data_IF_653822372781
#
_entry.id   IF_653822372781
#
_cell.length_a   1.000
_cell.length_b   1.000
_cell.length_c   1.000
_cell.angle_alpha   90.00
_cell.angle_beta   90.00
_cell.angle_gamma   90.00
#
_symmetry.space_group_name_H-M   'P 1'
#
loop_
_entity.id
_entity.type
_entity.pdbx_description
1 polymer ?
#
# COMPACT_ATOMS: atom_id res chain seq x y z
N UNK A 1 63.64 36.22 -4.31
CA UNK A 1 62.72 35.34 -5.34
C UNK A 1 62.18 34.44 -4.96
N UNK A 2 60.90 33.98 -5.05
CA UNK A 2 60.05 32.69 -4.96
C UNK A 2 59.85 31.99 -5.95
N UNK A 3 60.37 30.91 -5.81
CA UNK A 3 59.71 29.63 -6.62
C UNK A 3 58.32 29.31 -6.39
N UNK A 4 57.61 29.52 -7.32
CA UNK A 4 56.23 28.95 -7.64
C UNK A 4 56.68 27.30 -7.62
N UNK A 5 56.19 26.75 -7.09
CA UNK A 5 56.15 24.90 -6.59
C UNK A 5 54.58 25.04 -7.55
N UNK A 6 54.88 24.31 -8.96
CA UNK A 6 53.78 23.67 -9.79
C UNK A 6 53.83 22.41 -9.30
N UNK A 7 52.56 22.15 -8.26
CA UNK A 7 51.92 20.86 -7.97
C UNK A 7 51.52 19.96 -8.87
N UNK A 8 52.26 19.10 -10.00
CA UNK A 8 51.48 17.86 -10.87
C UNK A 8 50.88 17.47 -10.38
N UNK A 9 49.85 17.21 -11.00
CA UNK A 9 49.16 15.86 -10.69
C UNK A 9 49.29 14.70 -10.99
N UNK A 10 48.79 13.79 -10.51
CA UNK A 10 48.88 12.28 -10.76
C UNK A 10 48.30 12.17 -12.40
N UNK A 11 48.82 11.32 -12.79
CA UNK A 11 48.41 11.06 -14.41
C UNK A 11 46.49 10.40 -14.48
N UNK A 12 46.76 9.87 -13.20
CA UNK A 12 45.34 9.08 -13.16
C UNK A 12 44.27 9.80 -12.07
N UNK A 13 44.46 10.90 -11.50
CA UNK A 13 44.09 12.15 -11.13
C UNK A 13 43.32 12.87 -12.17
N UNK A 14 44.18 13.05 -13.60
CA UNK A 14 43.61 13.95 -14.05
C UNK A 14 42.80 13.22 -15.49
N UNK A 15 43.04 11.78 -15.30
CA UNK A 15 41.75 10.80 -15.73
C UNK A 15 40.86 11.20 -15.58
N UNK A 16 40.56 10.55 -14.11
CA UNK A 16 39.51 11.27 -12.96
C UNK A 16 38.73 12.40 -13.39
N UNK A 17 39.70 13.56 -13.45
CA UNK A 17 39.08 14.60 -13.68
C UNK A 17 38.08 15.09 -14.92
N UNK A 18 39.17 14.29 -15.92
CA UNK A 18 38.59 14.14 -17.55
C UNK A 18 37.31 13.87 -17.55
N UNK A 19 37.22 12.56 -17.22
CA UNK A 19 36.07 11.41 -16.96
C UNK A 19 34.55 12.44 -16.14
N UNK A 20 35.00 13.17 -15.03
CA UNK A 20 34.11 13.52 -14.23
C UNK A 20 33.35 14.71 -15.01
N UNK A 21 34.69 15.65 -15.79
CA UNK A 21 34.45 17.12 -16.23
C UNK A 21 33.32 16.68 -17.77
N UNK A 22 33.40 15.67 -18.11
CA UNK A 22 32.94 15.10 -19.41
C UNK A 22 31.34 14.23 -18.75
N UNK A 23 31.01 13.98 -17.91
CA UNK A 23 29.94 13.55 -17.43
C UNK A 23 28.94 14.66 -16.76
N UNK A 24 29.55 15.65 -15.92
CA UNK A 24 29.23 17.12 -16.12
C UNK A 24 28.82 17.87 -17.01
N UNK A 25 29.58 17.43 -18.36
CA UNK A 25 29.22 18.53 -19.54
C UNK A 25 28.17 17.46 -20.60
N UNK A 26 27.75 16.53 -20.06
CA UNK A 26 26.73 15.96 -20.68
C UNK A 26 25.45 15.99 -19.89
N UNK A 27 25.33 15.99 -18.56
CA UNK A 27 24.12 16.51 -17.77
C UNK A 27 24.19 17.96 -17.97
N UNK A 28 24.71 19.05 -17.81
CA UNK A 28 24.48 20.32 -18.56
C UNK A 28 23.42 20.67 -20.00
N UNK A 29 24.10 20.16 -20.99
CA UNK A 29 23.94 19.62 -22.09
C UNK A 29 21.89 19.28 -22.20
N UNK A 30 21.44 18.55 -21.20
CA UNK A 30 20.46 18.12 -21.26
C UNK A 30 19.17 19.16 -20.48
N UNK A 31 19.37 20.19 -19.85
CA UNK A 31 19.14 21.20 -18.87
C UNK A 31 18.61 22.19 -20.19
N UNK A 32 19.68 22.10 -20.67
CA UNK A 32 19.68 23.41 -21.89
C UNK A 32 18.28 23.00 -22.95
N UNK A 33 18.76 21.62 -23.54
CA UNK A 33 17.65 21.41 -24.40
C UNK A 33 16.23 21.40 -23.52
N UNK A 34 15.49 20.83 -22.65
CA UNK A 34 14.76 20.99 -21.84
C UNK A 34 14.05 22.45 -21.31
N UNK A 35 14.99 23.44 -21.56
CA UNK A 35 14.59 24.54 -21.04
C UNK A 35 14.18 25.80 -22.74
N UNK A 36 14.84 25.18 -23.45
CA UNK A 36 14.66 25.61 -24.86
C UNK A 36 13.19 25.60 -25.37
N UNK A 37 12.93 23.86 -25.23
CA UNK A 37 11.70 23.24 -25.76
C UNK A 37 10.25 24.33 -25.09
N UNK A 38 10.41 24.19 -23.29
CA UNK A 38 9.53 24.69 -22.94
C UNK A 38 9.44 25.83 -22.99
N UNK A 39 10.37 26.96 -22.90
CA UNK A 39 10.27 28.11 -23.17
C UNK A 39 9.77 28.69 -24.52
N UNK A 40 10.25 27.83 -26.04
CA UNK A 40 9.88 28.30 -27.02
C UNK A 40 9.26 27.33 -28.05
N UNK A 41 8.78 26.36 -27.42
CA UNK A 41 8.69 25.42 -28.46
C UNK A 41 7.26 25.80 -28.63
N UNK A 42 6.43 25.20 -29.65
CA UNK A 42 5.37 25.49 -30.00
C UNK A 42 4.73 24.06 -29.57
N UNK A 43 2.92 23.53 -29.57
CA UNK A 43 2.58 22.42 -29.11
C UNK A 43 3.04 21.57 -30.10
N UNK A 44 3.57 21.69 -30.91
CA UNK A 44 3.91 20.20 -31.90
C UNK A 44 5.19 20.01 -31.70
N UNK A 45 6.52 20.90 -31.57
CA UNK A 45 7.79 20.93 -30.89
C UNK A 45 7.60 19.95 -29.69
N UNK A 46 6.79 20.50 -28.81
CA UNK A 46 6.66 20.30 -27.27
C UNK A 46 5.79 18.55 -27.53
N UNK A 47 4.73 18.20 -28.00
CA UNK A 47 4.51 17.44 -28.41
C UNK A 47 5.94 16.36 -28.43
N UNK A 48 6.22 16.62 -29.93
CA UNK A 48 7.59 15.25 -30.00
C UNK A 48 8.71 15.18 -29.28
N UNK A 49 9.18 16.45 -28.14
CA UNK A 49 10.19 16.58 -27.35
C UNK A 49 9.65 15.63 -25.82
N UNK A 50 8.52 15.92 -25.96
CA UNK A 50 7.86 14.79 -24.30
C UNK A 50 7.39 13.39 -25.07
N UNK A 51 7.62 13.14 -26.05
CA UNK A 51 7.38 11.36 -26.58
C UNK A 51 9.07 10.68 -26.24
N UNK A 52 10.34 11.88 -27.02
CA UNK A 52 11.57 11.73 -26.67
C UNK A 52 11.74 11.83 -25.18
N UNK A 53 11.41 12.79 -24.16
CA UNK A 53 11.69 12.52 -22.99
C UNK A 53 11.32 11.46 -22.58
N UNK A 54 10.11 11.37 -22.66
CA UNK A 54 9.04 9.48 -22.20
C UNK A 54 10.30 8.48 -22.35
N UNK A 55 10.33 8.13 -24.03
CA UNK A 55 11.87 7.33 -24.32
C UNK A 55 12.90 7.27 -24.02
N UNK A 56 13.37 8.45 -23.31
CA UNK A 56 14.83 8.29 -22.67
C UNK A 56 14.59 7.92 -21.35
N UNK A 57 13.58 8.47 -20.95
CA UNK A 57 12.89 7.82 -19.05
C UNK A 57 13.02 9.05 -18.46
N UNK A 58 13.09 10.33 -18.94
CA UNK A 58 13.16 11.62 -18.28
C UNK A 58 11.68 12.26 -18.02
N UNK A 59 11.17 11.54 -17.54
CA UNK A 59 9.37 11.32 -16.78
C UNK A 59 9.35 12.60 -16.29
N UNK A 60 10.40 13.49 -15.37
CA UNK A 60 9.73 14.63 -15.25
C UNK A 60 9.65 15.66 -16.07
N UNK A 61 10.83 15.49 -16.91
CA UNK A 61 10.39 16.40 -18.05
C UNK A 61 8.99 15.90 -19.16
N UNK A 62 9.55 14.88 -19.63
CA UNK A 62 8.30 14.60 -19.81
C UNK A 62 6.40 14.95 -19.62
N UNK A 63 6.21 14.96 -17.77
CA UNK A 63 5.32 15.06 -17.74
C UNK A 63 5.05 16.50 -17.20
N UNK A 64 6.15 17.47 -17.50
CA UNK A 64 6.04 19.12 -17.76
C UNK A 64 5.49 19.62 -18.82
N UNK A 65 6.25 19.15 -19.89
CA UNK A 65 5.58 19.37 -21.26
C UNK A 65 3.99 18.77 -21.50
N UNK A 66 3.67 17.45 -21.37
CA UNK A 66 2.75 17.04 -21.22
C UNK A 66 1.38 17.68 -20.82
N UNK A 67 1.95 18.42 -19.48
CA UNK A 67 1.05 18.71 -18.31
C UNK A 67 0.56 20.05 -18.98
N UNK A 68 1.09 20.87 -20.08
CA UNK A 68 0.59 22.08 -21.03
C UNK A 68 -0.16 21.31 -21.99
N UNK A 69 0.58 20.69 -22.81
CA UNK A 69 0.25 19.86 -24.10
C UNK A 69 -1.55 19.31 -24.06
N UNK A 70 -1.58 18.39 -23.05
CA UNK A 70 -3.17 18.52 -22.53
C UNK A 70 -4.34 19.94 -22.22
N UNK A 71 -3.58 21.41 -21.95
CA UNK A 71 -4.62 21.73 -22.41
C UNK A 71 -4.34 22.65 -23.95
N UNK A 72 -2.92 22.75 -24.56
CA UNK A 72 -3.00 23.03 -25.77
C UNK A 72 -3.49 22.47 -26.73
N UNK A 73 -3.77 20.98 -27.14
CA UNK A 73 -3.78 20.01 -27.68
C UNK A 73 -5.04 19.83 -27.50
N UNK A 74 -6.21 20.82 -26.76
CA UNK A 74 -7.83 20.11 -26.32
C UNK A 74 -8.61 20.28 -27.24
N UNK A 75 -9.40 18.88 -28.11
CA UNK A 75 -10.07 18.98 -29.13
C UNK A 75 -9.33 18.31 -30.48
N UNK A 76 -7.87 18.06 -30.61
CA UNK A 76 -7.25 17.63 -31.34
C UNK A 76 -6.98 16.06 -31.04
N UNK A 77 -6.24 15.12 -32.15
CA UNK A 77 -6.08 13.57 -32.06
C UNK A 77 -5.51 13.14 -31.20
N UNK A 78 -4.63 14.12 -30.95
CA UNK A 78 -3.22 13.74 -30.13
C UNK A 78 -3.34 14.20 -28.66
N UNK A 79 -4.57 15.24 -28.19
CA UNK A 79 -5.19 15.27 -26.71
C UNK A 79 -5.66 13.87 -25.68
N UNK A 80 -5.74 12.73 -26.58
CA UNK A 80 -6.51 11.42 -25.76
C UNK A 80 -4.72 10.99 -25.19
N UNK A 81 -3.67 11.23 -26.40
CA UNK A 81 -2.69 10.40 -26.28
C UNK A 81 -1.73 11.31 -25.17
N UNK A 82 -1.82 12.65 -24.77
CA UNK A 82 -1.22 13.61 -24.56
C UNK A 82 -1.34 13.12 -22.73
N UNK A 83 -2.69 12.96 -22.33
CA UNK A 83 -3.22 12.80 -20.70
C UNK A 83 -2.89 11.51 -21.08
N UNK A 84 -2.97 10.32 -21.65
CA UNK A 84 -2.32 8.84 -21.25
C UNK A 84 -0.83 8.97 -21.29
N UNK A 85 0.07 9.58 -21.94
CA UNK A 85 1.39 10.18 -21.52
C UNK A 85 1.56 10.86 -20.56
N UNK A 86 0.55 11.74 -20.05
CA UNK A 86 1.14 12.18 -18.81
C UNK A 86 0.82 11.58 -17.91
N UNK A 87 -0.13 11.01 -17.44
CA UNK A 87 -0.47 9.76 -16.55
C UNK A 87 0.30 8.86 -16.65
N UNK A 88 0.96 7.98 -17.48
CA UNK A 88 2.30 7.20 -17.23
C UNK A 88 3.65 7.71 -17.39
N UNK A 89 4.08 9.40 -17.39
CA UNK A 89 5.17 9.88 -17.09
C UNK A 89 5.18 10.44 -15.76
N UNK A 90 4.28 10.59 -14.85
CA UNK A 90 3.96 10.61 -13.70
C UNK A 90 3.82 9.37 -12.97
N UNK A 91 3.74 8.27 -13.34
CA UNK A 91 3.55 7.23 -12.53
C UNK A 91 4.89 6.31 -12.60
N UNK A 92 5.76 6.58 -14.00
CA UNK A 92 6.89 6.11 -13.64
C UNK A 92 8.03 7.32 -13.28
N UNK A 93 7.41 8.36 -12.63
CA UNK A 93 8.63 9.27 -11.97
C UNK A 93 8.04 8.91 -10.35
N UNK A 94 7.41 8.03 -10.15
CA UNK A 94 6.65 7.47 -8.96
C UNK A 94 6.21 8.62 -8.09
N UNK A 95 5.16 9.99 -8.83
CA UNK A 95 3.99 10.48 -8.30
C UNK A 95 2.69 9.86 -8.53
N UNK A 96 3.08 8.90 -7.80
CA UNK A 96 1.70 7.63 -7.70
C UNK A 96 0.03 8.49 -7.54
N UNK A 97 0.05 9.73 -6.88
CA UNK A 97 -0.98 10.05 -6.49
C UNK A 97 -1.78 11.09 -8.17
N UNK A 98 -1.11 11.60 -8.10
CA UNK A 98 -1.12 12.41 -9.69
C UNK A 98 -1.25 12.06 -10.54
N UNK A 99 -0.54 10.28 -10.98
CA UNK A 99 -0.96 9.69 -11.85
C UNK A 99 -2.19 9.00 -11.67
N UNK A 100 -2.48 8.36 -10.37
CA UNK A 100 -4.31 8.24 -10.36
C UNK A 100 -5.23 9.19 -10.55
N UNK A 101 -5.36 9.99 -10.60
CA UNK A 101 -5.93 11.32 -11.09
C UNK A 101 -5.57 11.68 -12.57
N UNK A 102 -4.72 11.87 -12.87
CA UNK A 102 -4.67 11.68 -14.31
C UNK A 102 -5.07 10.34 -15.03
N UNK A 103 -5.13 9.84 -14.95
CA UNK A 103 -6.06 8.21 -15.67
C UNK A 103 -7.35 8.36 -14.86
N UNK A 104 -7.93 8.99 -14.16
CA UNK A 104 -9.34 9.02 -14.05
C UNK A 104 -10.12 10.39 -14.81
N UNK A 105 -9.10 11.21 -14.75
CA UNK A 105 -9.37 12.17 -15.77
C UNK A 105 -9.38 11.40 -17.10
N UNK A 106 -8.48 11.01 -17.52
CA UNK A 106 -8.46 10.28 -19.25
C UNK A 106 -9.98 9.42 -19.06
N UNK A 107 -10.39 8.42 -18.33
CA UNK A 107 -11.75 7.87 -18.30
C UNK A 107 -12.79 8.42 -18.14
N UNK A 108 -12.73 9.61 -17.43
CA UNK A 108 -13.93 10.66 -17.24
C UNK A 108 -14.20 11.26 -19.14
N UNK A 109 -12.66 12.04 -19.49
CA UNK A 109 -12.81 12.38 -20.91
C UNK A 109 -12.68 12.05 -21.76
N UNK A 110 -12.42 10.61 -21.83
CA UNK A 110 -12.14 10.12 -23.35
C UNK A 110 -13.03 8.42 -22.85
N UNK A 111 -14.38 7.62 -22.37
CA UNK A 111 -14.91 6.49 -21.82
C UNK A 111 -14.55 5.59 -22.79
N UNK A 112 -14.72 6.05 -24.15
CA UNK A 112 -14.49 4.98 -25.21
C UNK A 112 -12.73 5.09 -26.13
N UNK A 113 -12.05 6.05 -25.65
CA UNK A 113 -11.04 6.33 -26.11
C UNK A 113 -9.53 4.74 -25.83
N UNK A 114 -8.58 5.23 -27.23
CA UNK A 114 -8.24 3.87 -27.52
C UNK A 114 -7.39 3.21 -26.36
N UNK A 115 -7.06 4.18 -25.21
CA UNK A 115 -6.52 3.99 -23.90
C UNK A 115 -7.19 4.20 -22.58
N UNK A 116 -8.63 3.93 -23.11
CA UNK A 116 -9.44 4.18 -21.87
C UNK A 116 -9.70 2.58 -20.70
N UNK A 117 -9.37 0.97 -21.19
CA UNK A 117 -8.79 0.34 -20.48
C UNK A 117 -7.36 0.09 -19.92
N UNK A 118 -6.32 0.63 -20.43
CA UNK A 118 -5.22 0.78 -19.97
C UNK A 118 -5.20 1.86 -18.60
N UNK A 119 -5.28 3.41 -18.62
CA UNK A 119 -5.76 4.24 -17.89
C UNK A 119 -6.66 3.59 -16.52
N UNK A 120 -7.81 2.73 -17.26
CA UNK A 120 -8.38 2.37 -16.10
C UNK A 120 -7.83 1.36 -15.14
N UNK A 121 -7.01 0.36 -15.70
CA UNK A 121 -6.17 -0.38 -15.40
C UNK A 121 -5.31 0.58 -14.34
N UNK A 122 -4.67 1.38 -14.89
CA UNK A 122 -3.38 2.26 -14.05
C UNK A 122 -4.12 3.04 -13.29
N UNK A 123 -5.32 3.25 -12.73
CA UNK A 123 -5.76 4.17 -11.88
C UNK A 123 -5.30 3.15 -10.23
N UNK A 124 -5.92 1.81 -10.64
CA UNK A 124 -5.76 0.78 -9.58
C UNK A 124 -4.11 0.70 -8.83
N UNK A 125 -3.37 0.52 -10.32
CA UNK A 125 -2.19 0.38 -9.75
C UNK A 125 -1.10 1.57 -9.43
N UNK A 126 -1.90 2.45 -9.51
CA UNK A 126 -1.26 3.64 -9.53
C UNK A 126 -1.38 3.96 -7.53
N UNK A 127 -2.76 3.46 -7.00
CA UNK A 127 -3.22 3.72 -6.05
C UNK A 127 -2.26 2.74 -5.12
N UNK A 128 -1.92 1.23 -6.04
CA UNK A 128 -1.75 0.06 -5.50
C UNK A 128 0.06 0.90 -5.26
N UNK A 129 0.54 0.99 -5.54
CA UNK A 129 2.09 1.67 -5.39
C UNK A 129 2.19 2.69 -4.43
N UNK A 130 1.21 3.33 -4.04
CA UNK A 130 1.21 4.02 -3.17
C UNK A 130 0.57 3.87 -1.96
N UNK A 131 0.22 2.54 -1.80
CA UNK A 131 -0.38 1.55 -0.62
C UNK A 131 0.63 1.64 0.54
N UNK A 132 0.54 2.00 1.67
CA UNK A 132 1.73 1.76 2.57
C UNK A 132 1.49 0.63 3.44
N UNK A 133 2.39 0.98 4.16
CA UNK A 133 2.02 -0.93 5.16
C UNK A 133 1.10 -0.42 6.10
N UNK A 134 0.39 -1.91 6.74
CA UNK A 134 -0.49 -2.73 7.29
C UNK A 134 -0.93 -1.26 8.49
N UNK A 135 0.17 -0.87 9.06
CA UNK A 135 -0.34 0.37 10.37
C UNK A 135 -0.42 1.68 9.84
N UNK A 136 -0.22 1.86 8.91
CA UNK A 136 -0.74 2.97 8.51
C UNK A 136 -2.09 3.65 7.75
N UNK A 137 -2.24 4.74 7.53
CA UNK A 137 -3.68 5.26 7.13
C UNK A 137 -3.88 4.09 5.51
N UNK A 138 -4.83 3.11 5.44
CA UNK A 138 -5.35 2.41 4.23
C UNK A 138 -6.09 3.38 3.44
N UNK A 139 -6.24 4.82 3.34
CA UNK A 139 -7.26 5.13 2.16
C UNK A 139 -6.47 4.92 1.32
N UNK A 140 -5.53 4.77 0.38
CA UNK A 140 -4.84 4.42 -1.05
C UNK A 140 -4.89 2.86 -0.89
N UNK A 141 -5.29 1.81 0.16
CA UNK A 141 -5.03 0.87 -0.65
C UNK A 141 -6.50 0.33 -0.60
N UNK A 142 -7.46 1.44 0.47
CA UNK A 142 -9.11 0.89 -0.18
C UNK A 142 -9.65 1.61 -1.60
N UNK A 143 -8.53 2.90 -1.58
CA UNK A 143 -9.40 3.40 -3.24
C UNK A 143 -8.59 2.39 -4.13
N UNK A 144 -7.27 1.67 -4.16
CA UNK A 144 -6.90 0.87 -5.45
C UNK A 144 -8.30 -0.19 -5.11
N UNK A 145 -8.13 -1.13 -4.12
CA UNK A 145 -9.41 -1.71 -4.35
C UNK A 145 -10.43 -1.63 -5.31
N UNK A 146 -11.12 -0.40 -4.53
CA UNK A 146 -12.53 -0.16 -5.37
C UNK A 146 -12.08 0.56 -6.65
N UNK A 147 -10.35 0.65 -7.65
CA UNK A 147 -10.36 1.08 -8.47
C UNK A 147 -10.23 -0.08 -9.77
N UNK A 148 -9.61 -1.12 -8.84
CA UNK A 148 -9.75 -2.56 -9.58
C UNK A 148 -10.74 -3.26 -9.58
N UNK A 149 -11.78 -3.10 -8.91
CA UNK A 149 -13.30 -3.62 -8.82
C UNK A 149 -13.79 -2.92 -10.15
N UNK A 150 -14.32 -1.58 -9.91
CA UNK A 150 -14.40 -1.13 -11.11
C UNK A 150 -14.07 -1.42 -12.50
N UNK A 151 -12.56 -1.30 -12.95
CA UNK A 151 -11.76 -2.09 -13.88
C UNK A 151 -12.45 -3.15 -14.32
N UNK A 152 -12.40 -3.85 -13.73
CA UNK A 152 -13.15 -5.51 -13.74
C UNK A 152 -14.09 -5.73 -14.11
N UNK A 153 -15.52 -4.30 -13.78
CA UNK A 153 -16.54 -4.54 -14.28
C UNK A 153 -16.65 -3.61 -15.64
N UNK A 154 -15.87 -3.05 -15.77
CA UNK A 154 -16.10 -2.24 -17.40
C UNK A 154 -15.44 -2.96 -18.22
N UNK A 155 -14.31 -3.71 -17.91
CA UNK A 155 -13.53 -4.60 -18.99
C UNK A 155 -13.54 -5.87 -18.57
N UNK A 156 -14.54 -6.49 -18.45
CA UNK A 156 -14.61 -8.21 -17.78
C UNK A 156 -13.72 -8.68 -18.99
N UNK A 157 -13.28 -8.38 -19.96
CA UNK A 157 -12.88 -9.57 -21.56
C UNK A 157 -11.23 -9.52 -21.05
N UNK A 158 -10.85 -8.14 -20.17
CA UNK A 158 -9.10 -7.69 -20.66
C UNK A 158 -8.66 -8.78 -20.14
N UNK A 159 -7.38 -8.73 -20.70
CA UNK A 159 -6.26 -9.38 -20.62
C UNK A 159 -5.61 -9.07 -19.12
N UNK A 160 -5.60 -7.90 -18.65
CA UNK A 160 -5.37 -7.14 -17.52
C UNK A 160 -6.06 -7.94 -16.40
N UNK A 161 -6.98 -8.58 -16.05
CA UNK A 161 -8.39 -9.16 -15.15
C UNK A 161 -7.49 -9.37 -14.20
N UNK A 162 -6.81 -10.70 -14.64
CA UNK A 162 -6.05 -11.51 -14.19
C UNK A 162 -5.11 -11.19 -13.34
N UNK A 163 -4.48 -10.14 -13.33
CA UNK A 163 -3.67 -9.00 -12.88
C UNK A 163 -3.88 -8.32 -11.78
N UNK A 164 -4.99 -7.48 -12.44
CA UNK A 164 -5.56 -6.91 -11.65
C UNK A 164 -6.71 -7.89 -9.84
N UNK A 165 -6.91 -8.77 -9.96
CA UNK A 165 -7.10 -9.82 -9.33
C UNK A 165 -6.27 -10.35 -8.26
N UNK A 166 -4.90 -10.53 -8.72
CA UNK A 166 -4.01 -10.95 -7.68
C UNK A 166 -3.53 -9.51 -7.25
N UNK A 167 -3.58 -8.26 -7.76
CA UNK A 167 -3.47 -7.14 -6.80
C UNK A 167 -4.58 -6.64 -5.72
N UNK A 168 -6.23 -7.26 -5.98
CA UNK A 168 -6.92 -7.09 -4.83
C UNK A 168 -6.57 -8.24 -4.08
N UNK A 169 -6.12 -9.30 -4.34
CA UNK A 169 -5.74 -10.27 -2.73
C UNK A 169 -4.77 -9.79 -2.25
N UNK A 170 -3.51 -9.34 -2.49
CA UNK A 170 -2.51 -8.40 -1.94
C UNK A 170 -3.24 -7.45 -0.91
N UNK A 171 -3.93 -6.26 -1.82
CA UNK A 171 -4.46 -5.49 -0.97
C UNK A 171 -5.92 -5.80 0.38
N UNK A 172 -6.36 -7.00 0.39
CA UNK A 172 -7.08 -7.61 0.79
C UNK A 172 -6.40 -8.29 2.06
N UNK A 173 -5.19 -8.99 1.86
CA UNK A 173 -4.09 -9.37 2.73
C UNK A 173 -3.64 -8.22 3.66
N UNK A 174 -3.40 -7.20 2.95
CA UNK A 174 -2.44 -5.96 3.70
C UNK A 174 -4.02 -5.45 4.69
N UNK A 175 -5.59 -5.52 4.29
CA UNK A 175 -6.53 -4.59 5.04
C UNK A 175 -5.94 -6.32 6.48
N UNK A 176 -6.44 -7.53 6.42
CA UNK A 176 -6.17 -8.08 7.12
C UNK A 176 -5.24 -7.94 7.88
N UNK A 177 -3.85 -8.04 7.49
CA UNK A 177 -2.68 -7.63 8.80
C UNK A 177 -3.38 -6.70 9.29
N UNK A 178 -3.63 -5.58 8.44
CA UNK A 178 -3.83 -4.56 9.65
C UNK A 178 -4.70 -4.45 11.11
N UNK A 179 -5.96 -5.40 10.41
CA UNK A 179 -7.05 -6.02 11.36
C UNK A 179 -6.68 -6.66 12.82
N UNK A 180 -5.48 -7.50 12.18
CA UNK A 180 -4.67 -8.45 12.78
C UNK A 180 -3.68 -7.66 14.29
N UNK A 181 -2.83 -6.41 13.64
CA UNK A 181 -2.35 -6.16 14.44
C UNK A 181 -2.85 -5.01 15.55
N UNK A 182 -3.97 -4.90 15.03
CA UNK A 182 -4.97 -4.00 16.12
C UNK A 182 -5.30 -4.36 17.01
N UNK A 183 -5.82 -5.65 16.87
CA UNK A 183 -6.44 -6.64 17.58
C UNK A 183 -5.46 -7.23 18.81
N UNK A 184 -4.01 -7.24 18.11
CA UNK A 184 -2.99 -7.95 18.42
C UNK A 184 -2.31 -6.79 19.70
N UNK A 185 -2.18 -5.53 19.07
CA UNK A 185 -2.26 -4.52 19.97
C UNK A 185 -2.73 -4.19 21.47
N UNK A 186 -4.49 -4.44 21.13
CA UNK A 186 -5.18 -4.26 22.41
C UNK A 186 -5.18 -5.12 23.05
N UNK A 187 -4.62 -6.75 22.85
CA UNK A 187 -4.06 -7.91 23.51
C UNK A 187 -2.47 -7.15 24.55
N UNK A 188 -2.00 -6.88 23.92
CA UNK A 188 -0.38 -6.30 24.74
C UNK A 188 -0.67 -5.44 25.33
N UNK A 189 -1.84 -4.45 25.37
CA UNK A 189 -2.34 -3.40 26.05
C UNK A 189 -2.99 -3.76 27.29
N UNK A 190 -3.54 -5.37 27.68
CA UNK A 190 -4.80 -5.84 27.97
C UNK A 190 -4.59 -5.24 29.97
N UNK A 191 -2.83 -5.68 29.58
CA UNK A 191 -2.51 -5.43 31.16
C UNK A 191 -1.96 -4.24 31.48
N UNK A 192 -2.48 -2.85 31.10
CA UNK A 192 -2.29 -2.06 31.26
C UNK A 192 -3.03 -1.29 32.22
N UNK A 193 -2.47 -0.37 32.79
CA UNK A 193 -3.36 0.52 34.16
C UNK A 193 -4.03 1.81 34.06
N UNK A 194 -4.52 1.67 32.63
CA UNK A 194 -5.35 3.04 32.14
C UNK A 194 -7.04 2.04 32.41
N UNK A 195 -7.06 1.23 32.73
CA UNK A 195 -8.44 0.21 32.28
C UNK A 195 -9.05 -0.30 33.86
N UNK A 196 -8.42 0.72 34.99
CA UNK A 196 -9.10 -0.07 36.14
C UNK A 196 -10.13 0.57 36.48
N UNK A 197 -10.71 1.46 35.91
CA UNK A 197 -12.69 2.13 35.96
C UNK A 197 -13.39 1.21 35.00
N UNK A 198 -13.38 0.55 34.13
CA UNK A 198 -14.29 0.33 33.21
C UNK A 198 -14.88 -1.18 33.30
N UNK A 199 -16.15 -1.00 33.85
CA UNK A 199 -16.89 -2.44 33.39
C UNK A 199 -17.47 -2.59 31.83
N UNK A 200 -16.05 -3.96 31.86
CA UNK A 200 -16.02 -4.70 30.41
C UNK A 200 -15.63 -3.63 29.04
N UNK A 201 -14.79 -2.75 29.53
CA UNK A 201 -13.92 -1.68 27.85
C UNK A 201 -12.64 -2.24 28.97
N UNK A 202 -11.98 -3.42 28.44
CA UNK A 202 -10.91 -4.06 28.85
C UNK A 202 -10.74 -4.15 27.20
N UNK A 203 -8.80 -3.65 27.21
CA UNK A 203 -8.24 -3.90 25.94
C UNK A 203 -8.29 -5.89 25.52
N UNK A 204 -8.59 -6.21 26.62
CA UNK A 204 -8.44 -7.67 26.11
C UNK A 204 -10.05 -8.06 25.21
N UNK A 205 -11.24 -7.16 25.51
CA UNK A 205 -12.28 -7.26 25.04
C UNK A 205 -12.43 -6.53 23.70
N UNK A 206 -11.61 -5.11 23.76
CA UNK A 206 -11.48 -4.69 22.45
C UNK A 206 -10.55 -5.95 21.33
N UNK A 207 -9.83 -6.62 22.00
CA UNK A 207 -8.16 -7.22 21.14
C UNK A 207 -9.65 -8.44 20.44
N UNK A 208 -10.76 -9.22 21.56
CA UNK A 208 -11.58 -10.21 21.00
C UNK A 208 -12.46 -9.38 19.80
N UNK A 209 -13.23 -8.09 20.28
CA UNK A 209 -14.54 -7.48 19.16
C UNK A 209 -13.47 -7.21 17.88
N UNK A 210 -12.12 -6.78 18.03
CA UNK A 210 -11.33 -6.57 16.81
C UNK A 210 -11.36 -7.80 15.46
N UNK A 211 -10.68 -8.72 16.55
CA UNK A 211 -10.08 -10.02 16.06
C UNK A 211 -11.71 -10.71 15.19
N UNK A 212 -12.99 -11.30 16.07
CA UNK A 212 -14.11 -10.94 15.98
C UNK A 212 -14.56 -10.65 14.59
N UNK A 213 -14.86 -9.46 14.26
CA UNK A 213 -14.75 -8.35 13.41
C UNK A 213 -14.34 -8.98 11.89
N UNK A 214 -13.09 -8.84 12.31
CA UNK A 214 -11.87 -9.11 11.33
C UNK A 214 -12.81 -10.85 10.74
N UNK A 215 -13.09 -11.50 11.76
CA UNK A 215 -13.03 -13.23 10.88
C UNK A 215 -14.24 -13.31 10.74
N UNK A 216 -15.57 -12.29 10.50
CA UNK A 216 -16.67 -12.18 10.49
C UNK A 216 -17.01 -11.17 8.98
N UNK A 217 -15.54 -10.33 8.55
CA UNK A 217 -15.59 -9.66 7.11
C UNK A 217 -14.64 -10.48 6.15
N UNK A 218 -13.34 -11.44 6.79
CA UNK A 218 -12.47 -12.23 5.57
C UNK A 218 -12.78 -13.48 6.27
N UNK A 219 -13.85 -14.25 6.42
CA UNK A 219 -14.01 -15.81 7.19
C UNK A 219 -13.00 -16.68 6.53
N UNK A 220 -12.39 -16.52 5.14
CA UNK A 220 -11.23 -17.79 4.85
C UNK A 220 -10.12 -17.23 4.50
N UNK A 221 -9.41 -15.97 5.54
CA UNK A 221 -8.28 -15.16 5.74
C UNK A 221 -7.17 -16.36 5.69
N UNK A 222 -5.67 -15.52 5.94
CA UNK A 222 -4.51 -16.50 5.76
C UNK A 222 -4.38 -16.59 7.29
N UNK A 223 -4.30 -15.29 8.03
CA UNK A 223 -4.47 -15.44 9.35
C UNK A 223 -5.82 -15.38 10.45
N UNK A 224 -6.30 -16.49 10.07
CA UNK A 224 -7.16 -17.03 10.67
C UNK A 224 -6.98 -17.93 11.97
N UNK A 225 -6.00 -18.75 11.74
CA UNK A 225 -5.59 -19.39 13.22
C UNK A 225 -5.31 -18.45 13.70
N UNK A 226 -4.28 -17.32 13.72
CA UNK A 226 -4.02 -16.36 14.56
C UNK A 226 -4.69 -15.60 15.19
N UNK A 227 -5.80 -14.89 14.41
CA UNK A 227 -7.29 -14.64 14.87
C UNK A 227 -7.96 -15.16 15.96
N UNK A 228 -8.20 -16.88 15.50
CA UNK A 228 -8.37 -17.76 16.86
C UNK A 228 -8.18 -18.02 17.75
N UNK A 229 -6.66 -18.01 17.60
CA UNK A 229 -5.30 -17.68 18.84
C UNK A 229 -5.47 -16.46 20.00
N UNK A 230 -5.45 -15.29 18.99
CA UNK A 230 -5.79 -14.17 19.85
C UNK A 230 -6.78 -14.26 20.47
N UNK A 231 -8.10 -14.48 19.90
CA UNK A 231 -9.17 -14.19 20.72
C UNK A 231 -9.16 -15.55 22.09
N UNK A 232 -9.08 -16.61 21.81
CA UNK A 232 -8.49 -17.28 22.80
C UNK A 232 -7.89 -17.22 24.22
N UNK A 233 -6.65 -16.66 23.61
CA UNK A 233 -5.72 -15.98 24.57
C UNK A 233 -6.18 -14.66 25.31
N UNK A 234 -7.25 -13.54 24.59
CA UNK A 234 -7.98 -12.85 24.71
C UNK A 234 -8.81 -13.16 26.31
N UNK A 235 -9.60 -14.22 25.76
CA UNK A 235 -10.84 -14.35 26.81
C UNK A 235 -10.34 -15.13 27.89
N UNK A 236 -9.11 -15.76 27.81
CA UNK A 236 -8.40 -16.68 28.78
C UNK A 236 -7.84 -15.24 29.86
N UNK A 237 -7.36 -14.00 29.18
CA UNK A 237 -6.34 -13.27 30.20
C UNK A 237 -7.63 -12.32 30.43
N UNK A 238 -8.87 -11.92 29.97
CA UNK A 238 -10.35 -11.59 30.18
C UNK A 238 -10.66 -12.20 31.89
N UNK A 239 -11.01 -13.56 31.79
CA UNK A 239 -11.23 -14.33 32.69
C UNK A 239 -10.47 -14.28 34.24
N UNK A 240 -8.88 -14.20 33.40
CA UNK A 240 -8.38 -14.13 34.86
C UNK A 240 -7.85 -12.97 35.83
N UNK A 241 -8.14 -11.67 34.74
CA UNK A 241 -8.61 -10.40 35.47
C UNK A 241 -10.22 -10.18 36.20
N UNK A 242 -10.86 -10.72 35.71
CA UNK A 242 -12.04 -10.84 36.08
C UNK A 242 -12.83 -10.20 37.47
N UNK A 243 -13.53 -9.30 37.95
CA UNK A 243 -14.20 -9.28 38.84
C UNK A 243 -14.79 -11.00 39.41
N UNK A 244 -15.37 -11.16 40.73
CA UNK A 244 -15.89 -12.68 40.99
C UNK A 244 -17.43 -12.65 40.17
N UNK A 245 -17.86 -11.75 40.43
CA UNK A 245 -19.09 -11.91 40.10
C UNK A 245 -19.02 -12.23 38.19
N UNK A 246 -18.22 -11.77 37.28
CA UNK A 246 -18.21 -12.13 36.18
C UNK A 246 -17.34 -13.61 35.84
N UNK A 247 -16.28 -13.62 36.80
CA UNK A 247 -15.54 -14.83 36.90
C UNK A 247 -16.05 -16.16 36.17
N UNK A 248 -16.77 -16.71 36.80
CA UNK A 248 -17.52 -17.84 36.59
C UNK A 248 -17.69 -17.92 34.80
N UNK A 249 -18.88 -17.36 34.62
CA UNK A 249 -19.12 -16.73 33.15
C UNK A 249 -17.78 -16.90 31.80
N UNK A 250 -16.70 -15.85 32.36
CA UNK A 250 -15.54 -15.71 31.90
C UNK A 250 -14.56 -17.04 31.52
N UNK A 251 -14.58 -17.49 32.30
CA UNK A 251 -13.95 -18.92 32.53
C UNK A 251 -14.81 -20.11 31.48
N UNK A 252 -16.10 -19.98 31.10
CA UNK A 252 -16.95 -20.94 30.68
C UNK A 252 -16.53 -20.45 29.57
N UNK A 253 -16.65 -19.02 29.03
CA UNK A 253 -16.35 -18.49 28.03
C UNK A 253 -14.72 -19.25 26.87
N UNK A 254 -14.05 -18.95 27.91
CA UNK A 254 -12.55 -19.30 27.57
C UNK A 254 -12.64 -20.75 27.97
N UNK A 255 -13.18 -21.46 28.45
CA UNK A 255 -13.15 -22.43 27.91
C UNK A 255 -13.67 -23.51 26.40
N UNK A 256 -14.72 -22.68 26.03
CA UNK A 256 -15.65 -22.98 24.93
C UNK A 256 -14.78 -22.24 23.87
N UNK A 257 -13.89 -21.33 24.15
CA UNK A 257 -13.15 -20.91 22.66
C UNK A 257 -11.73 -21.77 22.74
N UNK A 258 -11.59 -22.35 23.64
CA UNK A 258 -10.19 -23.20 23.91
C UNK A 258 -10.64 -24.88 22.77
N UNK A 259 -11.89 -25.16 23.22
CA UNK A 259 -12.08 -26.10 22.25
C UNK A 259 -12.52 -26.04 20.96
N UNK A 260 -13.50 -24.40 20.60
CA UNK A 260 -13.43 -24.38 19.38
C UNK A 260 -11.83 -24.43 18.74
N UNK A 261 -10.72 -23.24 19.00
CA UNK A 261 -10.12 -23.60 18.29
C UNK A 261 -8.68 -25.15 18.14
N UNK A 262 -9.24 -25.94 19.66
CA UNK A 262 -8.32 -26.99 19.02
C UNK A 262 -9.34 -28.18 17.61
N UNK A 263 -10.62 -28.00 17.90
CA UNK A 263 -11.48 -28.76 17.00
C UNK A 263 -11.71 -27.65 15.69
N UNK A 264 -11.05 -26.98 15.24
CA UNK A 264 -10.57 -25.94 14.26
C UNK A 264 -9.48 -26.14 13.37
N UNK A 265 -8.42 -26.34 14.76
CA UNK A 265 -6.94 -26.52 14.34
C UNK A 265 -6.23 -27.50 14.94
N UNK A 266 -6.30 -28.33 15.16
CA UNK A 266 -5.81 -29.67 15.85
C UNK A 266 -4.73 -30.01 15.85
N UNK A 267 -3.80 -29.67 14.75
CA UNK A 267 -2.49 -29.78 14.41
C UNK A 267 -2.10 -28.74 14.81
N UNK A 268 -2.68 -27.27 15.07
CA UNK A 268 -1.49 -26.21 15.32
C UNK A 268 -0.44 -26.18 16.33
N UNK A 269 0.48 -25.47 16.13
CA UNK A 269 1.58 -25.65 17.53
C UNK A 269 1.13 -25.38 18.89
N UNK A 270 0.25 -24.39 19.10
CA UNK A 270 -0.84 -24.09 20.33
C UNK A 270 -1.79 -24.53 20.67
N UNK A 271 -2.11 -25.97 20.61
CA UNK A 271 -3.11 -26.68 20.84
C UNK A 271 -3.02 -26.81 22.43
N UNK A 272 -1.49 -27.60 22.68
CA UNK A 272 -1.02 -27.55 24.36
C UNK A 272 -0.90 -26.04 24.85
N UNK A 273 -1.68 -24.81 24.46
CA UNK A 273 -1.77 -23.94 25.29
C UNK A 273 -2.94 -23.97 25.41
N UNK A 274 -3.56 -24.34 24.63
CA UNK A 274 -5.31 -24.29 24.83
C UNK A 274 -5.88 -25.32 25.91
N UNK A 275 -4.77 -26.61 25.45
CA UNK A 275 -5.25 -27.46 26.52
C UNK A 275 -5.09 -27.09 28.07
N UNK A 276 -3.99 -26.46 28.10
CA UNK A 276 -3.42 -25.93 29.17
C UNK A 276 -4.50 -24.48 30.25
N UNK A 277 -5.36 -23.78 29.46
CA UNK A 277 -5.94 -23.21 29.83
C UNK A 277 -7.33 -23.92 29.59
N UNK A 278 -7.91 -24.94 29.17
CA UNK A 278 -8.76 -25.48 29.36
C UNK A 278 -8.57 -26.26 31.00
N UNK A 279 -7.35 -26.76 30.87
CA UNK A 279 -6.98 -27.42 32.58
C UNK A 279 -7.50 -26.26 33.80
N UNK A 280 -7.08 -25.15 33.59
CA UNK A 280 -7.09 -23.91 34.47
C UNK A 280 -8.26 -23.50 34.91
N UNK A 281 -9.33 -23.08 33.42
CA UNK A 281 -10.75 -22.77 33.60
C UNK A 281 -11.00 -24.06 34.21
N UNK A 282 -11.21 -25.24 34.00
CA UNK A 282 -12.12 -26.54 34.35
C UNK A 282 -11.67 -26.70 36.49
N UNK A 283 -10.45 -26.00 36.55
CA UNK A 283 -10.34 -26.00 37.88
C UNK A 283 -11.39 -24.84 38.53
N UNK A 284 -11.38 -23.70 37.85
CA UNK A 284 -12.40 -22.85 38.86
C UNK A 284 -13.69 -22.54 38.18
N UNK A 285 -14.21 -23.19 37.15
CA UNK A 285 -15.56 -23.75 37.41
C UNK A 285 -16.02 -24.74 38.25
N UNK A 286 -15.04 -25.58 38.81
CA UNK A 286 -15.64 -26.95 39.61
C UNK A 286 -15.31 -26.24 41.31
N UNK A 287 -14.75 -25.24 41.93
CA UNK A 287 -14.76 -24.72 42.86
C UNK A 287 -15.56 -23.45 43.19
#
# INVERSE_FOLDING_TARGET
MRAKKYVTLHPDMKKGIIIFSCVALLMSSCKSEFNAVYKYGDADAKYEYAKEFFARGKFQNASVLLQELVTMKKGSEEAQECLYLLGMAQYNNQDYEAASETFKKYGSSYPRGIYAEPAAFYVGQALFESSPEPRLDQSPTNGAINAYQQFMDLFPDSKLRARAQDRLYILYDKLIQKEYLSAELYYNLGGYFGNINSNDESNYNASIITAQNALKTYPYCSLREEFMLLIMKSKFQLAENSTQEKRLERYRDAEDECYGFINEFPEAKNVATAEKFIAKCKKVIKD
#
